data_IF_101776915775
#
_entry.id   IF_101776915775
#
_cell.length_a   1.000
_cell.length_b   1.000
_cell.length_c   1.000
_cell.angle_alpha   90.00
_cell.angle_beta   90.00
_cell.angle_gamma   90.00
#
_symmetry.space_group_name_H-M   'P 1'
#
loop_
_entity.id
_entity.type
_entity.pdbx_description
1 polymer ?
#
# COMPACT_ATOMS: atom_id res chain seq x y z
N UNK A 1 3.12 10.12 -7.04
CA UNK A 1 3.94 9.10 -6.39
C UNK A 1 4.16 8.21 -7.68
N UNK A 2 5.56 7.95 -8.24
CA UNK A 2 5.92 6.80 -9.30
C UNK A 2 6.35 5.66 -8.79
N UNK A 3 4.77 4.61 -8.56
CA UNK A 3 5.42 3.73 -8.13
C UNK A 3 3.86 2.58 -8.49
N UNK A 4 4.12 1.61 -8.99
CA UNK A 4 2.81 0.25 -9.07
C UNK A 4 2.12 -0.16 -7.82
N UNK A 5 3.53 -0.31 -7.24
CA UNK A 5 2.82 -0.79 -5.77
C UNK A 5 3.05 0.30 -4.29
N UNK A 6 2.08 -0.30 -3.74
CA UNK A 6 2.35 0.50 -2.17
C UNK A 6 2.67 -0.44 -1.36
N UNK A 7 3.63 -0.45 -0.71
CA UNK A 7 4.13 -1.69 0.40
C UNK A 7 4.15 -0.56 1.44
N UNK A 8 3.67 -1.19 3.03
CA UNK A 8 3.51 -1.10 3.88
C UNK A 8 3.77 -2.18 5.18
N UNK A 9 4.30 -1.78 6.03
CA UNK A 9 4.41 -2.97 7.43
C UNK A 9 3.44 -2.31 8.58
N UNK A 10 2.92 -1.30 8.68
CA UNK A 10 1.62 -1.30 9.34
C UNK A 10 0.42 -1.27 9.31
N UNK A 11 -0.02 -2.45 10.05
CA UNK A 11 -1.02 -2.88 10.12
C UNK A 11 -2.66 -1.89 9.97
N UNK A 12 -2.30 -0.77 10.07
CA UNK A 12 -3.21 0.49 10.70
C UNK A 12 -3.25 0.90 9.41
N UNK A 13 -2.09 1.51 8.72
CA UNK A 13 -1.99 1.84 7.77
C UNK A 13 -2.44 1.01 6.57
N UNK A 14 -2.29 -0.14 6.19
CA UNK A 14 -2.72 -1.41 5.75
C UNK A 14 -4.39 -1.00 5.69
N UNK A 15 -5.09 -1.30 6.82
CA UNK A 15 -6.36 -1.48 6.76
C UNK A 15 -7.14 -0.46 6.44
N UNK A 16 -6.15 0.84 6.29
CA UNK A 16 -6.58 2.04 5.80
C UNK A 16 -6.86 2.22 4.72
N UNK A 17 -5.35 1.67 3.87
CA UNK A 17 -5.27 1.26 2.71
C UNK A 17 -6.67 0.72 1.86
N UNK A 18 -7.00 -0.51 2.57
CA UNK A 18 -8.06 -1.72 2.50
C UNK A 18 -9.32 -1.17 2.37
N UNK A 19 -9.78 0.09 3.06
CA UNK A 19 -11.19 0.62 3.74
C UNK A 19 -11.50 1.78 2.56
N UNK A 20 -10.05 2.52 1.78
CA UNK A 20 -9.85 3.38 1.29
C UNK A 20 -10.35 3.01 -0.73
N UNK A 21 -10.45 1.35 -0.43
CA UNK A 21 -10.37 0.63 -1.98
C UNK A 21 -8.91 0.43 -2.37
N UNK A 22 -8.09 0.33 -1.75
CA UNK A 22 -6.83 -0.34 -2.82
C UNK A 22 -6.74 -2.02 -2.66
N UNK A 23 -6.40 -2.43 -3.52
CA UNK A 23 -6.14 -3.62 -4.05
C UNK A 23 -5.30 -4.30 -3.31
N UNK A 24 -5.30 -5.20 -1.62
CA UNK A 24 -3.97 -5.65 -1.20
C UNK A 24 -3.86 -6.64 -2.04
N UNK A 25 -2.48 -7.21 -2.19
CA UNK A 25 -2.05 -8.13 -2.95
C UNK A 25 -1.31 -9.20 -1.61
N UNK A 26 -1.17 -10.18 -2.08
CA UNK A 26 -1.15 -11.40 -1.18
C UNK A 26 0.20 -11.49 -1.66
N UNK A 27 1.58 -11.22 -0.73
CA UNK A 27 2.85 -11.56 -0.61
C UNK A 27 3.62 -12.31 0.36
N UNK A 28 4.57 -13.15 -0.23
CA UNK A 28 4.51 -14.22 0.96
C UNK A 28 5.59 -13.20 1.73
N UNK A 29 5.68 -11.95 2.25
CA UNK A 29 5.96 -11.30 3.08
C UNK A 29 4.98 -10.94 4.24
N UNK A 30 5.03 -12.16 5.17
CA UNK A 30 4.08 -12.25 6.02
C UNK A 30 4.20 -10.62 7.02
N UNK A 31 4.69 -10.07 7.19
CA UNK A 31 5.20 -8.71 8.24
C UNK A 31 5.05 -7.14 6.75
N UNK A 32 4.85 -7.69 5.64
CA UNK A 32 4.51 -6.44 4.73
C UNK A 32 3.52 -6.77 3.48
N UNK A 33 2.69 -5.72 3.53
CA UNK A 33 0.79 -5.32 3.48
C UNK A 33 1.88 -4.59 1.71
N UNK A 34 1.65 -5.20 0.59
CA UNK A 34 1.36 -5.14 -0.72
C UNK A 34 0.48 -4.86 -1.00
N UNK A 35 0.05 -2.86 -1.68
CA UNK A 35 -1.13 -3.23 -2.40
C UNK A 35 -0.78 -2.05 -3.57
N UNK A 36 -1.61 -2.49 -4.97
CA UNK A 36 -1.59 -1.97 -6.41
C UNK A 36 -1.88 -0.46 -6.05
N UNK A 37 -1.31 0.30 -6.68
CA UNK A 37 -1.09 1.51 -6.62
C UNK A 37 -2.05 2.31 -7.97
N UNK A 38 -3.05 2.49 -7.70
CA UNK A 38 -3.76 2.91 -8.98
C UNK A 38 -3.88 4.19 -9.11
N UNK A 39 -3.11 4.80 -9.94
CA UNK A 39 -2.44 5.96 -10.45
C UNK A 39 -3.93 7.30 -10.31
N UNK A 40 -5.24 6.73 -9.42
CA UNK A 40 -6.26 7.46 -9.36
C UNK A 40 -7.19 7.50 -8.09
N UNK A 41 -6.31 7.31 -7.35
CA UNK A 41 -6.80 7.04 -5.89
C UNK A 41 -6.23 8.30 -4.92
N UNK A 42 -6.58 9.44 -4.73
CA UNK A 42 -6.48 10.00 -3.65
C UNK A 42 -6.46 9.40 -2.10
N UNK A 43 -5.11 9.63 -1.67
CA UNK A 43 -4.36 8.98 -0.42
C UNK A 43 -6.05 9.78 0.95
N UNK A 44 -6.94 9.13 1.60
CA UNK A 44 -7.84 9.81 1.98
C UNK A 44 -6.81 10.64 3.45
N UNK A 45 -6.83 11.88 3.87
CA UNK A 45 -6.21 12.39 5.14
C UNK A 45 -5.78 10.99 6.46
N UNK A 46 -6.58 10.22 6.10
CA UNK A 46 -6.53 9.01 7.31
C UNK A 46 -5.05 7.75 7.44
N UNK A 47 -4.70 8.12 5.53
CA UNK A 47 -3.35 7.22 5.40
C UNK A 47 -2.34 8.05 5.19
N UNK A 48 -1.40 7.52 6.88
CA UNK A 48 0.02 7.47 6.49
C UNK A 48 0.79 7.53 5.53
N UNK A 49 1.28 8.39 4.54
CA UNK A 49 1.78 8.55 3.33
C UNK A 49 3.75 7.99 4.11
N UNK A 50 4.03 8.86 5.09
CA UNK A 50 5.22 8.13 5.35
C UNK A 50 5.65 7.23 5.85
N UNK A 51 4.45 6.26 6.38
CA UNK A 51 4.68 4.95 6.47
C UNK A 51 4.64 4.07 5.35
N UNK A 52 4.10 4.82 3.99
CA UNK A 52 3.56 4.03 2.73
C UNK A 52 5.42 4.12 2.06
N UNK A 53 5.63 3.24 1.22
CA UNK A 53 6.86 3.34 0.18
C UNK A 53 6.04 2.63 -1.37
N UNK A 54 6.03 3.40 -1.97
CA UNK A 54 5.96 3.40 -3.43
C UNK A 54 6.71 2.71 -3.81
N UNK A 55 6.99 1.36 -4.50
CA UNK A 55 7.64 0.70 -5.61
C UNK A 55 7.25 0.29 -6.29
N UNK A 56 8.10 0.08 -7.95
CA UNK A 56 7.76 -0.23 -8.78
C UNK A 56 8.39 -2.31 -9.24
N UNK A 57 8.66 -2.52 -7.90
CA UNK A 57 9.63 -3.70 -7.80
C UNK A 57 8.60 -4.75 -6.53
N UNK A 58 7.92 -5.78 -7.29
CA UNK A 58 6.82 -6.54 -6.24
C UNK A 58 8.20 -7.38 -5.52
N UNK A 59 9.03 -7.35 -4.50
CA UNK A 59 9.68 -8.54 -4.03
C UNK A 59 8.70 -9.69 -2.81
N UNK A 60 9.06 -10.51 -3.55
CA UNK A 60 8.54 -11.71 -3.05
C UNK A 60 8.60 -12.04 -1.76
#
# INVERSE_FOLDING_TARGET
MEGKFLITADATTASALVKCGFQKMETGNKNIYTFLNSSSINFSDSVDINKVKSTNILTF
#
